data_IF_670832543440
#
_entry.id   IF_670832543440
#
_cell.length_a   1.000
_cell.length_b   1.000
_cell.length_c   1.000
_cell.angle_alpha   90.00
_cell.angle_beta   90.00
_cell.angle_gamma   90.00
#
_symmetry.space_group_name_H-M   'P 1'
#
loop_
_entity.id
_entity.type
_entity.pdbx_description
1 polymer ?
#
# COMPACT_ATOMS: atom_id res chain seq x y z
N UNK A 1 8.28 9.04 -34.58
CA UNK A 1 7.85 10.18 -33.65
C UNK A 1 6.42 9.97 -32.80
N UNK A 2 5.59 9.27 -33.58
CA UNK A 2 4.56 8.94 -32.41
C UNK A 2 4.66 7.94 -30.95
N UNK A 3 5.38 6.97 -31.02
CA UNK A 3 5.98 6.18 -29.81
C UNK A 3 6.18 6.48 -28.82
N UNK A 4 7.38 8.11 -28.79
CA UNK A 4 7.90 8.93 -28.04
C UNK A 4 6.91 9.62 -27.46
N UNK A 5 6.01 10.41 -28.34
CA UNK A 5 5.23 10.81 -27.75
C UNK A 5 4.01 10.42 -26.42
N UNK A 6 3.54 8.88 -27.10
CA UNK A 6 2.56 7.87 -26.20
C UNK A 6 3.60 7.50 -24.61
N UNK A 7 4.72 7.42 -25.00
CA UNK A 7 5.93 7.19 -23.79
C UNK A 7 5.91 8.38 -23.10
N UNK A 8 5.92 9.71 -23.32
CA UNK A 8 5.83 10.64 -22.63
C UNK A 8 4.38 10.63 -22.15
N UNK A 9 3.25 10.58 -22.76
CA UNK A 9 2.00 10.78 -22.44
C UNK A 9 1.84 9.32 -20.90
N UNK A 10 1.84 8.13 -21.08
CA UNK A 10 2.30 7.12 -20.15
C UNK A 10 3.43 7.76 -19.05
N UNK A 11 4.42 8.87 -19.14
CA UNK A 11 5.19 9.17 -18.10
C UNK A 11 4.39 10.08 -17.10
N UNK A 12 3.62 11.42 -18.13
CA UNK A 12 2.68 12.73 -17.57
C UNK A 12 1.95 12.18 -16.27
N UNK A 13 1.10 10.94 -17.07
CA UNK A 13 0.38 10.38 -16.09
C UNK A 13 0.47 9.86 -14.99
N UNK A 14 1.48 9.20 -15.04
CA UNK A 14 2.61 8.42 -14.06
C UNK A 14 3.24 9.33 -13.05
N UNK A 15 3.35 10.88 -12.97
CA UNK A 15 3.71 11.79 -12.62
C UNK A 15 2.56 12.60 -11.69
N UNK A 16 1.62 12.78 -12.22
CA UNK A 16 0.24 13.02 -11.46
C UNK A 16 -0.48 12.62 -10.85
N UNK A 17 -0.29 10.85 -10.62
CA UNK A 17 -0.43 10.25 -9.64
C UNK A 17 0.85 10.03 -8.75
N UNK A 18 0.81 10.85 -7.65
CA UNK A 18 1.75 10.35 -6.31
C UNK A 18 2.46 9.21 -6.28
N UNK A 19 3.10 8.60 -7.03
CA UNK A 19 3.63 6.84 -7.03
C UNK A 19 5.35 6.69 -7.69
N UNK A 20 5.73 6.07 -6.83
CA UNK A 20 7.09 5.58 -6.98
C UNK A 20 7.11 5.31 -7.94
N UNK A 21 8.33 5.41 -9.28
CA UNK A 21 8.82 4.83 -10.63
C UNK A 21 8.62 3.40 -10.62
N UNK A 22 9.08 3.15 -9.60
CA UNK A 22 9.13 1.56 -9.18
C UNK A 22 7.77 0.97 -9.10
N UNK A 23 6.82 1.12 -8.59
CA UNK A 23 5.67 0.75 -8.39
C UNK A 23 5.09 1.02 -10.07
N UNK A 24 5.21 2.23 -10.63
CA UNK A 24 4.83 2.19 -11.99
C UNK A 24 5.14 0.61 -12.48
N UNK A 25 6.37 0.78 -12.46
CA UNK A 25 7.09 -0.62 -13.76
C UNK A 25 6.33 -2.04 -13.00
N UNK A 26 6.11 -1.57 -12.22
CA UNK A 26 5.30 -3.21 -11.43
C UNK A 26 4.05 -3.31 -11.78
N UNK A 27 3.60 -2.33 -11.96
CA UNK A 27 1.87 -2.51 -12.40
C UNK A 27 1.39 -2.41 -14.03
N UNK A 28 2.20 -1.48 -14.59
CA UNK A 28 2.31 -1.59 -15.96
C UNK A 28 2.16 -2.95 -16.81
N UNK A 29 2.95 -4.11 -16.55
CA UNK A 29 2.49 -5.13 -17.46
C UNK A 29 0.86 -5.87 -16.82
N UNK A 30 0.02 -5.71 -15.49
CA UNK A 30 -0.65 -5.91 -15.58
C UNK A 30 -1.78 -5.42 -16.43
N UNK A 31 -1.76 -3.59 -15.98
CA UNK A 31 -2.51 -3.41 -16.34
C UNK A 31 -2.94 -3.22 -17.82
N UNK A 32 -1.51 -3.64 -18.90
CA UNK A 32 -1.04 -3.42 -20.19
C UNK A 32 -2.19 -4.77 -20.68
N UNK A 33 -1.90 -6.03 -19.96
CA UNK A 33 -2.55 -7.26 -20.10
C UNK A 33 -4.08 -6.99 -19.81
N UNK A 34 -4.56 -6.16 -18.92
CA UNK A 34 -5.58 -6.29 -18.65
C UNK A 34 -6.99 -5.25 -19.38
N UNK A 35 -6.20 -4.50 -19.95
CA UNK A 35 -6.57 -3.59 -21.16
C UNK A 35 -6.37 -4.43 -22.42
N UNK A 36 -5.70 -4.98 -22.75
CA UNK A 36 -5.57 -5.81 -23.82
C UNK A 36 -6.70 -7.09 -24.03
N UNK A 37 -7.19 -7.66 -22.65
CA UNK A 37 -8.24 -8.59 -22.49
C UNK A 37 -9.90 -7.99 -22.66
N UNK A 38 -9.72 -6.17 -22.33
CA UNK A 38 -10.60 -5.94 -22.58
C UNK A 38 -11.37 -5.44 -23.73
N UNK A 39 -10.13 -5.01 -24.64
CA UNK A 39 -10.39 -4.89 -25.88
C UNK A 39 -10.72 -5.94 -26.62
N UNK A 40 -10.15 -7.64 -26.39
CA UNK A 40 -10.69 -8.75 -27.13
C UNK A 40 -11.92 -9.29 -26.91
N UNK A 41 -12.30 -8.62 -25.60
CA UNK A 41 -13.98 -9.03 -24.75
C UNK A 41 -14.75 -7.91 -25.73
N UNK A 42 -14.18 -7.08 -25.90
CA UNK A 42 -15.17 -5.83 -26.68
C UNK A 42 -15.49 -5.92 -27.99
N UNK A 43 -14.07 -6.70 -29.06
CA UNK A 43 -14.32 -7.06 -30.30
C UNK A 43 -15.50 -8.21 -30.57
N UNK A 44 -15.13 -8.93 -29.52
CA UNK A 44 -16.53 -10.32 -29.11
C UNK A 44 -17.69 -10.26 -28.78
N UNK A 45 -17.89 -8.51 -29.19
CA UNK A 45 -19.72 -8.58 -29.08
C UNK A 45 -19.88 -8.67 -27.02
N UNK A 46 -18.93 -8.63 -26.38
CA UNK A 46 -19.26 -9.21 -24.92
C UNK A 46 -19.12 -8.09 -23.80
N UNK A 47 -20.03 -7.31 -24.17
CA UNK A 47 -20.09 -5.87 -23.82
C UNK A 47 -20.68 -5.54 -22.16
N UNK A 48 -20.65 -6.83 -21.59
CA UNK A 48 -20.90 -6.72 -19.88
C UNK A 48 -20.14 -6.41 -19.49
N UNK A 49 -20.00 -4.95 -18.86
CA UNK A 49 -18.51 -4.54 -18.17
C UNK A 49 -18.51 -5.31 -16.42
N UNK A 50 -19.98 -5.58 -16.09
CA UNK A 50 -19.47 -5.88 -14.32
C UNK A 50 -19.47 -7.24 -14.58
N UNK A 51 -19.22 -8.12 -15.46
CA UNK A 51 -18.21 -9.26 -15.32
C UNK A 51 -17.17 -9.43 -15.71
N UNK A 52 -16.31 -8.45 -16.41
CA UNK A 52 -15.08 -8.48 -16.69
C UNK A 52 -14.32 -7.55 -15.38
N UNK A 53 -14.99 -6.67 -14.44
CA UNK A 53 -14.65 -6.53 -13.46
C UNK A 53 -14.14 -7.34 -12.69
N UNK A 54 -14.69 -8.27 -12.84
CA UNK A 54 -14.87 -9.58 -11.63
C UNK A 54 -15.16 -9.37 -10.23
N UNK A 55 -15.87 -8.84 -10.41
CA UNK A 55 -17.49 -8.30 -9.13
C UNK A 55 -17.19 -9.86 -8.40
N UNK A 56 -16.98 -10.70 -8.80
CA UNK A 56 -16.99 -11.95 -8.19
C UNK A 56 -16.27 -11.38 -6.32
N UNK A 57 -16.85 -12.54 -5.36
CA UNK A 57 -16.51 -11.84 -3.79
C UNK A 57 -15.11 -12.04 -3.37
N UNK A 58 -14.46 -12.27 -4.08
CA UNK A 58 -12.70 -12.47 -4.31
C UNK A 58 -12.10 -11.75 -3.35
N UNK A 59 -11.91 -12.07 -1.77
CA UNK A 59 -10.94 -11.59 -1.09
C UNK A 59 -10.70 -10.06 -1.03
N UNK A 60 -11.95 -9.33 -0.56
CA UNK A 60 -12.13 -8.28 0.19
C UNK A 60 -10.58 -7.98 0.74
N UNK A 61 -9.69 -6.91 0.27
CA UNK A 61 -8.24 -6.11 1.08
C UNK A 61 -9.13 -6.58 2.46
N UNK A 62 -8.08 -6.40 3.93
CA UNK A 62 -8.94 -6.18 4.45
C UNK A 62 -9.12 -5.17 4.98
N UNK A 63 -10.15 -4.23 5.57
CA UNK A 63 -10.02 -2.86 5.68
C UNK A 63 -8.69 -2.54 6.37
N UNK A 64 -7.93 -1.42 6.05
CA UNK A 64 -7.38 -0.47 6.86
C UNK A 64 -8.03 -0.47 8.51
N UNK A 65 -7.45 -0.89 9.18
CA UNK A 65 -7.42 -0.30 10.45
C UNK A 65 -6.97 0.95 10.73
N UNK A 66 -7.91 1.92 11.58
CA UNK A 66 -7.66 2.95 11.76
C UNK A 66 -7.71 3.06 13.22
N UNK A 67 -6.27 3.23 13.76
CA UNK A 67 -6.13 3.37 15.25
C UNK A 67 -6.81 4.88 15.80
N UNK A 68 -7.16 4.55 17.15
CA UNK A 68 -7.83 5.84 17.86
C UNK A 68 -6.55 6.52 18.22
N UNK A 69 -7.11 8.12 18.78
CA UNK A 69 -5.71 8.51 19.13
C UNK A 69 -5.14 8.03 20.74
N UNK A 70 -5.77 8.01 21.21
CA UNK A 70 -5.61 7.62 22.61
C UNK A 70 -4.77 5.99 22.31
N UNK A 71 -5.56 5.24 21.67
CA UNK A 71 -4.43 4.03 21.03
C UNK A 71 -3.30 4.36 20.15
N UNK A 72 -3.00 5.00 19.41
CA UNK A 72 -1.60 5.56 18.79
C UNK A 72 -0.46 5.93 20.23
N UNK A 73 -1.62 7.30 21.39
CA UNK A 73 -0.43 7.82 22.38
C UNK A 73 0.05 6.24 23.08
N UNK A 74 -0.84 5.40 23.64
CA UNK A 74 -0.28 4.47 24.31
C UNK A 74 0.87 3.18 23.50
N UNK A 75 0.71 3.26 22.27
CA UNK A 75 1.64 2.27 21.62
C UNK A 75 3.08 3.42 21.33
N UNK A 76 3.03 4.95 21.03
CA UNK A 76 4.22 5.47 21.09
C UNK A 76 4.79 5.12 22.42
N UNK A 77 4.01 6.05 23.47
CA UNK A 77 4.57 5.78 24.60
C UNK A 77 5.26 4.38 25.35
N UNK A 78 4.72 2.86 24.52
CA UNK A 78 5.57 1.83 24.59
C UNK A 78 6.62 1.71 23.80
N UNK A 79 6.64 2.26 22.43
CA UNK A 79 7.65 2.23 21.39
C UNK A 79 9.04 3.10 22.07
N UNK A 80 8.53 4.18 22.67
CA UNK A 80 9.67 4.86 23.23
C UNK A 80 10.94 4.23 24.33
N UNK A 81 9.59 3.11 25.35
CA UNK A 81 10.80 2.55 26.21
C UNK A 81 11.04 1.26 25.56
N UNK A 82 10.73 0.44 24.97
CA UNK A 82 10.93 -0.46 24.16
C UNK A 82 10.53 -0.46 22.67
N UNK A 83 11.34 -0.50 21.16
CA UNK A 83 11.09 -0.58 19.82
C UNK A 83 10.71 -1.76 19.62
N UNK A 84 10.97 -2.74 20.35
CA UNK A 84 11.22 -4.52 20.42
C UNK A 84 10.58 -4.98 21.17
N UNK A 85 8.65 -4.92 21.08
CA UNK A 85 8.42 -5.56 21.87
C UNK A 85 8.26 -6.77 21.69
N UNK A 86 8.19 -8.08 22.70
CA UNK A 86 8.28 -9.38 22.43
C UNK A 86 6.94 -9.73 22.38
N UNK A 87 6.92 -11.13 21.91
CA UNK A 87 4.73 -11.70 21.51
C UNK A 87 4.33 -11.73 22.75
N UNK A 88 4.58 -11.81 23.75
CA UNK A 88 4.14 -11.35 25.13
C UNK A 88 3.34 -10.11 25.42
N UNK A 89 4.02 -8.78 25.24
CA UNK A 89 3.80 -7.91 25.47
C UNK A 89 2.85 -7.14 23.97
N UNK A 90 3.36 -7.46 23.13
CA UNK A 90 2.40 -7.15 21.69
C UNK A 90 1.02 -7.98 21.91
N UNK A 91 0.48 -9.13 22.64
CA UNK A 91 -0.29 -9.80 23.18
C UNK A 91 -1.16 -8.55 24.17
N UNK A 92 -0.49 -8.57 25.47
CA UNK A 92 -0.62 -7.27 26.28
C UNK A 92 -1.66 -6.11 25.37
N UNK A 93 -1.00 -5.62 24.72
CA UNK A 93 -1.37 -4.19 24.19
C UNK A 93 -2.73 -4.73 23.12
N UNK A 94 -2.27 -5.64 22.61
CA UNK A 94 -3.57 -6.20 21.72
C UNK A 94 -5.25 -6.58 22.60
N UNK A 95 -5.18 -6.74 23.72
CA UNK A 95 -6.16 -7.47 24.81
C UNK A 95 -6.57 -5.93 25.15
N UNK A 96 -5.32 -5.01 25.54
CA UNK A 96 -6.34 -3.91 26.40
C UNK A 96 -6.41 -2.72 25.45
N UNK A 97 -5.60 -2.45 23.98
CA UNK A 97 -6.38 -1.83 22.78
C UNK A 97 -7.74 -2.26 21.96
N UNK A 98 -7.80 -3.72 22.05
CA UNK A 98 -8.90 -4.48 21.66
C UNK A 98 -8.47 -4.43 19.74
N UNK A 99 -7.08 -4.45 19.64
CA UNK A 99 -7.09 -4.88 18.41
C UNK A 99 -6.85 -6.16 18.24
N UNK A 100 -6.35 -6.47 16.73
CA UNK A 100 -5.80 -8.28 16.48
C UNK A 100 -4.62 -7.92 16.66
N UNK A 101 -3.69 -8.95 17.26
CA UNK A 101 -2.17 -9.14 17.68
C UNK A 101 -1.68 -8.89 16.54
N UNK A 102 -1.64 -9.30 15.01
CA UNK A 102 -0.88 -8.80 13.91
C UNK A 102 -1.02 -7.43 13.48
N UNK A 103 -2.02 -7.29 14.30
CA UNK A 103 -2.21 -5.41 13.63
C UNK A 103 -1.22 -4.44 15.07
N UNK A 104 -1.40 -4.61 15.99
CA UNK A 104 -0.31 -4.03 16.17
C UNK A 104 1.00 -4.66 15.88
N UNK A 105 1.66 -5.80 15.72
CA UNK A 105 2.46 -6.26 15.36
C UNK A 105 3.01 -5.41 13.97
N UNK A 106 2.08 -5.34 13.32
CA UNK A 106 2.31 -4.87 11.82
C UNK A 106 2.48 -3.21 12.26
N UNK A 107 1.93 -2.69 13.34
CA UNK A 107 2.24 -1.26 13.59
C UNK A 107 3.88 -0.42 14.09
N UNK A 108 4.07 -1.38 14.76
CA UNK A 108 5.58 -1.77 14.96
C UNK A 108 6.43 -1.82 14.28
N UNK A 109 6.16 -2.66 13.19
CA UNK A 109 7.25 -2.86 11.79
C UNK A 109 7.06 -1.73 11.29
N UNK A 110 5.99 -1.30 10.85
CA UNK A 110 5.58 0.61 9.98
C UNK A 110 6.21 1.49 11.04
N UNK A 111 5.87 1.70 12.15
CA UNK A 111 6.87 2.75 13.05
C UNK A 111 8.58 2.67 13.01
N UNK A 112 8.96 1.36 12.81
CA UNK A 112 10.21 1.48 13.29
C UNK A 112 11.06 1.97 11.48
N UNK A 113 9.90 1.14 10.37
CA UNK A 113 10.65 1.50 9.05
C UNK A 113 9.91 3.00 8.46
N UNK A 114 9.29 3.70 9.04
CA UNK A 114 8.64 4.73 9.26
C UNK A 114 10.65 5.80 10.22
N UNK A 115 10.47 5.39 11.23
CA UNK A 115 11.85 5.92 11.61
C UNK A 115 13.43 5.98 10.89
N UNK A 116 13.41 4.36 10.16
CA UNK A 116 14.35 4.64 9.74
C UNK A 116 14.37 5.12 8.25
N UNK A 117 13.70 5.40 7.67
CA UNK A 117 13.70 6.38 6.46
C UNK A 117 13.15 7.82 6.99
N UNK A 118 12.80 8.44 8.12
CA UNK A 118 13.21 9.46 8.51
C UNK A 118 14.73 9.88 8.60
N UNK A 119 15.55 9.25 9.15
CA UNK A 119 16.49 8.87 9.70
C UNK A 119 17.69 9.19 7.87
N UNK A 120 17.20 8.47 7.22
CA UNK A 120 17.79 8.13 5.95
C UNK A 120 18.04 9.06 5.01
N UNK A 121 16.15 10.08 5.15
CA UNK A 121 16.41 11.11 4.78
C UNK A 121 16.98 12.50 5.50
N UNK A 122 17.14 12.73 6.31
CA UNK A 122 17.63 13.55 7.00
C UNK A 122 19.62 12.98 6.75
N UNK A 123 19.81 12.22 6.89
CA UNK A 123 21.68 12.16 6.12
C UNK A 123 21.53 12.41 4.69
N UNK A 124 20.48 12.08 3.96
CA UNK A 124 21.13 12.41 2.49
C UNK A 124 20.76 13.58 2.26
N UNK A 125 20.21 14.19 2.88
CA UNK A 125 20.11 16.07 2.63
C UNK A 125 21.19 17.13 3.71
N UNK A 126 22.06 16.43 3.80
CA UNK A 126 23.78 16.77 4.03
C UNK A 126 24.88 16.51 3.42
N UNK A 127 24.59 16.39 1.93
CA UNK A 127 25.66 16.16 0.89
C UNK A 127 25.46 17.47 -0.29
#
# INVERSE_FOLDING_TARGET
>A
MLAAQLSSQQQNIFEKLDITPKSAQKIKPVLERWMKEAEERYASGQNHLTDFIGMEPSKKRKRRTSFTPQALELLNAHFERNTHPSGTEITGLAHQLGYEREVIRIWFCNKRQALKNTVRMMSKGMV
#
